data_IF_973329785765
#
_entry.id   IF_973329785765
#
_cell.length_a   1.000
_cell.length_b   1.000
_cell.length_c   1.000
_cell.angle_alpha   90.00
_cell.angle_beta   90.00
_cell.angle_gamma   90.00
#
_symmetry.space_group_name_H-M   'P 1'
#
loop_
_entity.id
_entity.type
_entity.pdbx_description
1 polymer ?
#
# COMPACT_ATOMS: atom_id res chain seq x y z
N UNK A 1 47.35 13.13 -23.88
CA UNK A 1 46.66 13.87 -25.43
C UNK A 1 46.50 12.43 -26.23
N UNK A 2 45.45 11.66 -26.28
CA UNK A 2 44.08 12.23 -26.34
C UNK A 2 43.07 10.85 -25.92
N UNK A 3 42.12 10.80 -25.84
CA UNK A 3 40.74 10.65 -25.46
C UNK A 3 40.27 9.49 -26.43
N UNK A 4 40.12 7.82 -25.69
CA UNK A 4 38.73 7.13 -26.42
C UNK A 4 37.77 7.22 -25.79
N UNK A 5 36.62 7.23 -26.82
CA UNK A 5 35.46 6.93 -26.39
C UNK A 5 34.33 6.48 -27.42
N UNK A 6 33.69 5.24 -27.08
CA UNK A 6 32.92 4.88 -26.47
C UNK A 6 32.65 3.24 -27.36
N UNK A 7 31.89 2.25 -25.99
CA UNK A 7 31.46 1.26 -26.62
C UNK A 7 30.13 0.77 -25.60
N UNK A 8 29.34 0.51 -25.81
CA UNK A 8 27.48 0.05 -25.35
C UNK A 8 27.62 -1.38 -24.99
N UNK A 9 27.27 -2.08 -24.32
CA UNK A 9 26.80 -3.63 -24.84
C UNK A 9 26.26 -3.99 -23.36
N UNK A 10 24.78 -4.42 -23.31
CA UNK A 10 24.15 -5.48 -23.19
C UNK A 10 23.94 -5.76 -21.40
N UNK A 11 22.74 -5.43 -21.58
CA UNK A 11 21.78 -6.15 -20.28
C UNK A 11 22.03 -7.18 -21.02
N UNK A 12 21.85 -8.45 -19.24
CA UNK A 12 21.64 -9.84 -19.66
C UNK A 12 20.72 -9.99 -18.63
N UNK A 13 19.38 -10.27 -18.75
CA UNK A 13 18.43 -11.08 -17.47
C UNK A 13 18.62 -12.26 -17.16
N UNK A 14 19.32 -12.54 -15.47
CA UNK A 14 19.97 -13.64 -14.59
C UNK A 14 18.61 -14.30 -14.19
N UNK A 15 18.10 -14.88 -14.60
CA UNK A 15 16.91 -15.96 -14.16
C UNK A 15 17.45 -16.46 -12.88
N UNK A 16 16.63 -15.93 -11.83
CA UNK A 16 16.79 -16.97 -10.65
C UNK A 16 15.22 -18.06 -10.60
N UNK A 17 15.94 -19.30 -10.53
CA UNK A 17 14.65 -20.49 -10.51
C UNK A 17 14.15 -20.62 -8.60
N UNK A 18 13.12 -20.47 -9.34
CA UNK A 18 12.22 -20.56 -7.26
C UNK A 18 11.90 -22.24 -7.40
N UNK A 19 12.64 -23.06 -6.38
CA UNK A 19 12.28 -24.52 -5.88
C UNK A 19 11.45 -24.15 -5.05
N UNK A 20 10.04 -24.92 -5.73
CA UNK A 20 8.72 -25.26 -4.68
C UNK A 20 9.12 -26.93 -3.85
N UNK A 21 8.51 -26.76 -3.13
CA UNK A 21 8.20 -27.82 -2.35
C UNK A 21 7.14 -27.97 -1.58
N UNK A 22 6.51 -29.10 -2.11
CA UNK A 22 5.29 -29.23 -1.41
C UNK A 22 5.03 -29.99 -0.47
N UNK A 23 3.99 -29.74 0.45
CA UNK A 23 3.64 -30.34 2.05
C UNK A 23 2.06 -30.28 2.07
N UNK A 24 1.24 -32.11 2.26
CA UNK A 24 0.12 -32.10 1.91
C UNK A 24 -1.04 -31.65 2.87
N UNK A 25 -2.26 -30.97 2.71
CA UNK A 25 -3.21 -30.40 3.33
C UNK A 25 -3.83 -31.14 4.74
N UNK A 26 -4.04 -30.74 5.64
CA UNK A 26 -5.42 -31.59 6.42
C UNK A 26 -6.61 -30.32 6.35
N UNK A 27 -7.71 -30.80 6.83
CA UNK A 27 -8.75 -30.12 6.57
C UNK A 27 -9.49 -29.10 7.94
N UNK A 28 -10.38 -28.39 7.47
CA UNK A 28 -10.67 -26.56 7.90
C UNK A 28 -11.55 -26.43 9.54
N UNK A 29 -11.10 -25.85 10.23
CA UNK A 29 -11.83 -25.82 11.01
C UNK A 29 -11.62 -24.09 10.72
N UNK A 30 -12.52 -23.01 10.69
CA UNK A 30 -12.61 -21.92 10.88
C UNK A 30 -11.84 -21.54 11.55
N UNK A 31 -10.99 -20.80 11.93
CA UNK A 31 -10.69 -20.30 13.18
C UNK A 31 -11.36 -18.77 13.36
N UNK A 32 -10.53 -17.97 14.24
CA UNK A 32 -10.67 -16.30 14.53
C UNK A 32 -9.45 -16.08 14.07
N UNK A 33 -9.81 -14.79 13.17
CA UNK A 33 -8.72 -14.40 12.32
C UNK A 33 -7.62 -14.09 12.89
N UNK A 34 -6.81 -15.25 12.80
CA UNK A 34 -5.11 -15.44 12.88
C UNK A 34 -4.61 -14.08 12.94
N UNK A 35 -3.61 -13.66 13.77
CA UNK A 35 -3.15 -12.42 14.12
C UNK A 35 -2.29 -12.43 13.32
N UNK A 36 -1.90 -11.40 13.00
CA UNK A 36 -0.50 -10.99 12.17
C UNK A 36 0.82 -11.32 12.85
N UNK A 37 1.72 -12.42 12.31
CA UNK A 37 3.17 -12.02 13.10
C UNK A 37 4.17 -11.80 12.73
N UNK A 38 4.75 -11.09 13.12
CA UNK A 38 5.81 -10.06 12.70
C UNK A 38 7.35 -10.54 13.37
N UNK A 39 8.16 -10.40 12.02
CA UNK A 39 9.73 -10.97 12.18
C UNK A 39 10.44 -9.96 12.00
N UNK A 40 11.22 -9.73 12.49
CA UNK A 40 12.32 -8.58 11.99
C UNK A 40 13.63 -9.93 11.99
N UNK A 41 14.64 -9.62 10.73
CA UNK A 41 15.44 -9.75 10.10
C UNK A 41 16.95 -9.14 10.27
N UNK A 42 18.49 -10.03 10.57
CA UNK A 42 19.44 -9.52 10.61
C UNK A 42 20.04 -8.21 9.93
N UNK A 43 19.24 -8.34 8.90
CA UNK A 43 19.30 -6.81 7.56
C UNK A 43 18.47 -6.05 7.66
N UNK A 44 17.83 -5.90 8.61
CA UNK A 44 16.70 -4.68 9.42
C UNK A 44 15.78 -4.60 8.44
N UNK A 45 14.95 -5.68 8.12
CA UNK A 45 13.80 -5.95 7.35
C UNK A 45 13.05 -6.30 8.44
N UNK A 46 11.94 -5.77 8.14
CA UNK A 46 10.56 -5.92 9.03
C UNK A 46 9.44 -7.16 8.51
N UNK A 47 9.17 -8.14 8.68
CA UNK A 47 8.22 -8.86 8.11
C UNK A 47 6.99 -9.64 8.53
N UNK A 48 5.81 -8.91 8.12
CA UNK A 48 4.56 -9.29 8.45
C UNK A 48 4.01 -10.72 7.68
N UNK A 49 3.59 -11.78 8.93
CA UNK A 49 2.69 -12.73 7.77
C UNK A 49 1.60 -12.13 8.31
N UNK A 50 1.09 -12.33 7.25
CA UNK A 50 -0.47 -11.88 7.46
C UNK A 50 -1.95 -13.10 6.64
N UNK A 51 -2.69 -13.31 7.36
CA UNK A 51 -3.57 -14.66 7.27
C UNK A 51 -4.36 -14.41 6.57
N UNK A 52 -4.84 -13.56 5.60
CA UNK A 52 -5.85 -13.26 4.67
C UNK A 52 -4.66 -12.14 3.46
N UNK A 53 -5.58 -12.53 2.18
CA UNK A 53 -5.29 -11.86 1.19
C UNK A 53 -5.70 -9.93 1.25
N UNK A 54 -4.97 -9.44 0.48
CA UNK A 54 -5.33 -7.82 0.61
C UNK A 54 -6.47 -7.55 0.35
N UNK A 55 -7.58 -7.87 -0.63
CA UNK A 55 -9.21 -8.06 -0.86
C UNK A 55 -9.46 -7.71 0.48
N UNK A 56 -9.17 -8.72 1.05
CA UNK A 56 -10.05 -8.86 2.37
C UNK A 56 -9.69 -8.14 3.10
N UNK A 57 -9.07 -7.29 3.57
CA UNK A 57 -8.38 -6.09 4.62
C UNK A 57 -10.02 -5.45 4.63
N UNK A 58 -10.13 -5.15 6.03
CA UNK A 58 -10.99 -4.42 6.75
C UNK A 58 -11.09 -3.03 6.06
N UNK A 59 -12.48 -2.48 5.93
CA UNK A 59 -12.59 -1.04 5.33
C UNK A 59 -11.95 -0.16 7.01
N UNK A 60 -11.73 1.15 6.67
CA UNK A 60 -11.17 1.87 7.64
C UNK A 60 -11.74 2.97 8.12
N UNK A 61 -11.80 4.08 9.24
CA UNK A 61 -12.55 5.10 9.15
C UNK A 61 -11.85 6.02 8.28
N UNK A 62 -12.43 7.18 7.29
CA UNK A 62 -12.12 7.73 6.68
C UNK A 62 -10.90 9.01 7.44
N UNK A 63 -11.80 9.10 8.85
CA UNK A 63 -10.36 9.79 9.23
C UNK A 63 -9.21 9.27 9.83
N UNK A 64 -9.03 8.33 9.92
CA UNK A 64 -7.82 7.58 10.14
C UNK A 64 -7.18 7.81 8.66
N UNK A 65 -7.81 7.66 7.42
CA UNK A 65 -7.11 7.87 6.52
C UNK A 65 -6.40 9.20 6.47
N UNK A 66 -7.22 10.18 6.83
CA UNK A 66 -6.97 11.62 6.50
C UNK A 66 -5.85 11.89 7.43
N UNK A 67 -5.78 11.72 8.71
CA UNK A 67 -4.52 11.70 9.64
C UNK A 67 -3.36 10.46 9.28
N UNK A 68 -3.53 9.66 9.03
CA UNK A 68 -2.55 8.81 8.35
C UNK A 68 -2.19 9.61 6.93
N UNK A 69 -2.83 10.13 6.24
CA UNK A 69 -2.07 11.18 5.35
C UNK A 69 -1.03 12.42 5.42
N UNK A 70 -2.07 12.82 6.58
CA UNK A 70 -0.53 14.59 6.99
C UNK A 70 0.12 13.78 8.16
N UNK A 71 0.58 12.65 8.45
CA UNK A 71 1.74 11.96 9.45
C UNK A 71 2.40 11.74 8.56
N UNK A 72 1.83 10.71 7.50
CA UNK A 72 3.24 10.21 6.23
C UNK A 72 3.70 11.71 5.75
N UNK A 73 3.26 12.04 5.37
CA UNK A 73 3.51 14.11 4.92
C UNK A 73 4.29 14.36 5.48
N UNK A 74 4.33 14.53 7.05
CA UNK A 74 5.03 15.26 8.11
C UNK A 74 6.77 14.30 8.37
N UNK A 75 6.11 13.27 7.62
CA UNK A 75 7.05 12.29 7.94
C UNK A 75 8.31 12.24 6.80
N UNK A 76 7.51 12.47 5.76
CA UNK A 76 8.44 12.59 4.70
C UNK A 76 9.24 13.51 4.41
N UNK A 77 8.35 14.82 4.89
CA UNK A 77 8.98 16.27 4.61
C UNK A 77 10.27 16.77 5.67
N UNK A 78 10.12 15.69 6.83
CA UNK A 78 11.41 15.31 7.85
C UNK A 78 12.33 13.98 7.30
N UNK A 79 12.38 13.76 6.46
CA UNK A 79 13.10 12.47 6.04
C UNK A 79 13.05 11.05 6.96
N UNK A 80 12.02 11.48 7.73
CA UNK A 80 11.96 9.71 8.46
C UNK A 80 11.75 8.89 8.31
N UNK A 81 12.67 8.35 7.68
CA UNK A 81 13.13 7.06 6.66
C UNK A 81 12.49 5.77 7.73
N UNK A 82 11.84 4.86 7.08
CA UNK A 82 11.77 3.84 8.28
C UNK A 82 12.55 2.38 7.73
N UNK A 83 12.77 1.33 8.25
CA UNK A 83 13.35 -0.01 7.51
C UNK A 83 11.98 -0.28 6.63
N UNK A 84 12.76 -1.08 5.38
CA UNK A 84 11.97 -1.69 4.00
C UNK A 84 11.06 -2.78 5.01
N UNK A 85 10.09 -2.89 4.73
CA UNK A 85 9.09 -4.11 5.31
C UNK A 85 8.44 -5.44 4.02
N UNK A 86 8.43 -6.57 4.51
CA UNK A 86 7.89 -7.57 3.73
C UNK A 86 6.77 -7.85 4.60
N UNK A 87 6.14 -7.93 3.42
CA UNK A 87 4.41 -8.46 3.53
C UNK A 87 3.83 -9.65 3.04
N UNK A 88 3.65 -10.48 3.63
CA UNK A 88 3.43 -12.09 2.91
C UNK A 88 2.17 -12.26 3.53
N UNK A 89 1.05 -12.17 2.23
CA UNK A 89 -0.40 -12.33 2.66
C UNK A 89 -0.64 -14.14 2.34
N UNK A 90 -1.44 -14.44 2.97
CA UNK A 90 -1.88 -15.79 2.56
C UNK A 90 -2.83 -15.54 1.60
N UNK A 91 -2.64 -16.07 0.47
CA UNK A 91 -3.97 -16.34 -0.66
C UNK A 91 -4.86 -17.50 -0.29
N UNK A 92 -6.08 -17.51 -1.20
CA UNK A 92 -7.21 -18.40 -0.92
C UNK A 92 -6.86 -20.08 -0.68
N UNK A 93 -6.01 -20.16 -1.58
CA UNK A 93 -5.10 -21.69 -2.21
C UNK A 93 -4.38 -21.81 -1.03
N UNK A 94 -3.69 -21.01 0.08
CA UNK A 94 -2.91 -21.45 0.80
C UNK A 94 -1.63 -20.67 -0.02
N UNK A 95 -1.26 -20.33 -0.98
CA UNK A 95 0.01 -19.74 -1.54
C UNK A 95 0.29 -18.08 -0.89
N UNK A 96 1.17 -18.29 -0.71
CA UNK A 96 2.12 -17.29 -0.47
C UNK A 96 1.77 -16.09 -1.43
N UNK A 97 1.97 -15.02 -0.65
CA UNK A 97 2.07 -13.29 -2.01
C UNK A 97 2.69 -12.93 -1.27
N UNK A 98 4.14 -12.05 -1.41
CA UNK A 98 5.00 -11.05 -1.15
C UNK A 98 4.56 -9.60 -1.41
N UNK A 99 4.74 -9.09 -1.01
CA UNK A 99 4.93 -7.43 -1.46
C UNK A 99 6.11 -6.92 -0.46
N UNK A 100 7.41 -6.12 -0.97
CA UNK A 100 8.30 -5.30 -0.93
C UNK A 100 7.58 -3.79 -0.63
N UNK A 101 7.51 -3.47 0.57
CA UNK A 101 7.63 -1.63 0.55
C UNK A 101 9.14 -1.66 1.05
N UNK A 102 9.96 -1.33 -0.05
CA UNK A 102 11.20 -0.91 -0.20
C UNK A 102 11.71 0.43 -0.67
N UNK A 103 10.86 0.77 -1.84
CA UNK A 103 11.19 2.45 -1.90
C UNK A 103 10.85 3.41 -0.89
N UNK A 104 11.86 4.42 -1.19
CA UNK A 104 11.85 5.21 0.48
C UNK A 104 10.62 6.11 0.61
N UNK A 105 9.55 6.51 -0.24
CA UNK A 105 8.45 7.14 0.37
C UNK A 105 7.58 5.92 0.96
N UNK A 106 7.37 4.50 0.19
CA UNK A 106 6.47 4.07 0.81
C UNK A 106 7.01 3.25 2.11
N UNK A 107 8.59 3.12 2.45
CA UNK A 107 8.49 2.70 3.86
C UNK A 107 8.59 4.12 4.80
N UNK A 108 9.01 5.45 4.28
CA UNK A 108 8.68 6.24 5.16
C UNK A 108 7.01 6.67 5.99
N UNK A 109 6.47 6.41 4.45
CA UNK A 109 4.66 6.10 5.10
C UNK A 109 4.54 5.13 5.88
N UNK A 110 4.91 3.90 5.51
CA UNK A 110 4.94 2.77 6.46
C UNK A 110 5.13 2.78 8.01
N UNK A 111 6.37 3.84 8.21
CA UNK A 111 6.92 4.03 9.69
C UNK A 111 5.60 4.60 10.21
N UNK A 112 5.64 5.87 9.66
CA UNK A 112 4.32 7.09 10.28
C UNK A 112 3.16 6.06 10.19
N UNK A 113 3.05 5.10 9.84
CA UNK A 113 1.53 4.50 10.11
C UNK A 113 1.41 3.87 11.45
N UNK A 114 2.97 3.01 11.17
CA UNK A 114 3.23 1.84 12.37
C UNK A 114 2.99 2.93 13.90
N UNK A 115 4.19 3.91 13.84
CA UNK A 115 4.07 4.52 14.84
C UNK A 115 2.88 4.78 15.28
N UNK A 116 1.51 4.90 14.77
CA UNK A 116 0.44 5.28 15.45
C UNK A 116 -0.44 4.38 15.54
N UNK A 117 -0.80 3.31 14.34
CA UNK A 117 -1.79 2.20 14.29
C UNK A 117 -1.38 0.95 14.18
N UNK A 118 0.23 0.83 14.95
CA UNK A 118 0.61 -0.38 14.38
C UNK A 118 0.29 -1.73 13.39
N UNK A 119 1.25 -1.59 12.42
CA UNK A 119 1.53 -2.55 11.35
C UNK A 119 1.12 -3.88 11.85
N UNK A 120 1.60 -4.67 12.88
CA UNK A 120 1.03 -5.86 13.30
C UNK A 120 -0.48 -6.34 13.52
N UNK A 121 -1.27 -5.33 13.33
CA UNK A 121 -3.05 -5.34 13.33
C UNK A 121 -3.42 -5.35 11.94
N UNK A 122 -4.51 -5.98 11.67
CA UNK A 122 -5.11 -5.73 10.31
C UNK A 122 -5.82 -4.26 9.86
N UNK A 123 -6.15 -3.66 11.02
CA UNK A 123 -6.53 -2.12 10.96
C UNK A 123 -5.68 -1.57 10.65
N UNK A 124 -4.46 -1.55 11.40
CA UNK A 124 -3.12 -0.58 11.02
C UNK A 124 -2.46 -1.18 9.48
N UNK A 125 -2.47 -2.42 9.11
CA UNK A 125 -2.08 -2.44 8.19
C UNK A 125 -2.93 -2.47 6.85
N UNK A 126 -4.32 -2.61 7.05
CA UNK A 126 -4.82 -1.95 6.07
C UNK A 126 -4.95 -0.43 5.85
N UNK A 127 -5.08 0.53 6.68
CA UNK A 127 -4.98 1.81 6.79
C UNK A 127 -3.64 2.13 5.89
N UNK A 128 -2.51 1.60 6.13
CA UNK A 128 -1.38 1.69 5.28
C UNK A 128 -1.17 1.59 4.03
N UNK A 129 -2.41 0.60 3.68
CA UNK A 129 -2.33 -0.37 2.19
C UNK A 129 -3.42 0.56 1.41
N UNK A 130 -4.51 1.29 2.29
CA UNK A 130 -5.27 1.27 1.45
C UNK A 130 -4.32 3.39 1.45
N UNK A 131 -3.53 4.00 2.29
CA UNK A 131 -3.23 5.20 2.12
C UNK A 131 -1.57 4.83 0.73
N UNK A 132 -1.18 3.76 0.62
CA UNK A 132 0.04 3.54 -0.51
C UNK A 132 -1.10 3.61 -1.75
N UNK A 133 -2.06 2.94 -1.87
CA UNK A 133 -3.11 2.58 -2.93
C UNK A 133 -3.70 4.45 -3.47
N UNK A 134 -3.94 4.91 -2.27
CA UNK A 134 -3.99 6.52 -2.83
C UNK A 134 -3.28 6.97 -3.68
N UNK A 135 -1.94 7.22 -2.67
CA UNK A 135 -1.03 7.93 -3.56
C UNK A 135 -0.83 7.13 -5.22
N UNK A 136 -0.68 5.61 -5.23
CA UNK A 136 -0.35 5.26 -6.29
C UNK A 136 -1.61 5.64 -7.62
N UNK A 137 -2.97 5.92 -7.00
CA UNK A 137 -3.73 6.13 -7.87
C UNK A 137 -3.69 7.56 -8.35
N UNK A 138 -3.76 7.97 -7.23
CA UNK A 138 -3.44 9.88 -7.33
C UNK A 138 -2.59 9.99 -8.48
N UNK A 139 -1.10 9.21 -8.31
CA UNK A 139 -0.32 9.30 -9.31
C UNK A 139 0.15 9.23 -10.77
N UNK A 140 -1.44 8.46 -11.44
CA UNK A 140 -1.77 7.69 -12.30
C UNK A 140 -2.88 8.16 -13.20
N UNK A 141 -4.09 8.54 -12.40
CA UNK A 141 -5.30 8.77 -12.70
C UNK A 141 -5.35 9.97 -12.61
N UNK A 142 -5.11 10.90 -13.84
CA UNK A 142 -5.45 12.04 -14.29
C UNK A 142 -6.79 12.70 -14.19
N UNK A 143 -7.75 11.73 -14.23
CA UNK A 143 -9.19 12.16 -13.98
C UNK A 143 -9.38 12.17 -12.62
N UNK A 144 -8.72 12.17 -11.50
CA UNK A 144 -8.76 12.88 -9.84
C UNK A 144 -8.60 14.24 -9.92
N UNK A 145 -8.29 14.95 -11.21
CA UNK A 145 -7.77 16.26 -11.02
C UNK A 145 -8.79 16.83 -10.66
N UNK A 146 -9.10 17.99 -9.49
CA UNK A 146 -10.01 18.66 -8.50
C UNK A 146 -10.56 17.39 -7.63
N UNK A 147 -10.21 16.64 -7.36
CA UNK A 147 -10.91 15.83 -6.11
C UNK A 147 -9.47 16.22 -5.39
N UNK A 148 -8.21 16.55 -5.31
CA UNK A 148 -6.95 17.02 -4.60
C UNK A 148 -7.06 18.44 -4.74
N UNK A 149 -6.64 19.33 -4.17
CA UNK A 149 -5.79 20.88 -4.26
C UNK A 149 -4.64 20.44 -3.91
N UNK A 150 -3.62 21.40 -4.74
CA UNK A 150 -2.13 21.69 -4.54
C UNK A 150 -2.09 22.93 -3.58
N UNK A 151 -2.18 22.71 -2.54
CA UNK A 151 -1.84 24.40 -1.45
C UNK A 151 -0.57 24.54 -1.38
N UNK A 152 -0.06 25.74 -0.28
CA UNK A 152 1.45 26.27 -0.22
C UNK A 152 1.43 25.20 1.40
N UNK A 153 1.20 24.71 1.65
CA UNK A 153 0.87 23.35 2.69
C UNK A 153 0.83 22.32 2.38
N UNK A 154 0.80 21.71 1.02
CA UNK A 154 1.01 20.46 0.74
C UNK A 154 -0.11 20.02 0.11
N UNK A 155 -0.55 18.93 -0.40
CA UNK A 155 -2.04 18.45 -0.94
C UNK A 155 -2.65 18.01 -0.06
N UNK A 156 -4.21 18.60 -0.15
CA UNK A 156 -5.79 18.48 0.60
C UNK A 156 -6.43 17.85 -0.14
N UNK A 157 -6.90 16.38 0.33
CA UNK A 157 -7.77 15.34 -0.47
C UNK A 157 -9.04 16.08 0.20
N UNK A 158 -10.09 15.63 -1.20
CA UNK A 158 -11.07 16.21 -1.11
C UNK A 158 -11.79 14.58 -0.25
N UNK A 159 -12.96 15.45 0.76
CA UNK A 159 -13.45 14.33 1.95
C UNK A 159 -14.46 12.82 1.17
N UNK A 160 -14.77 13.32 0.03
CA UNK A 160 -15.48 12.45 -1.19
C UNK A 160 -14.45 11.26 -1.41
N UNK A 161 -12.72 11.59 -1.89
CA UNK A 161 -12.32 11.02 -2.08
C UNK A 161 -11.46 10.19 -0.75
N UNK A 162 -11.74 10.58 0.50
CA UNK A 162 -11.28 10.10 1.30
C UNK A 162 -12.21 8.69 1.63
N UNK A 163 -13.58 9.01 1.87
CA UNK A 163 -14.46 8.27 2.16
C UNK A 163 -14.52 6.86 1.18
N UNK A 164 -14.22 6.92 -0.45
CA UNK A 164 -14.59 6.21 -0.86
C UNK A 164 -13.09 5.31 -1.24
N UNK A 165 -11.68 5.88 -0.44
CA UNK A 165 -11.00 5.09 -0.19
C UNK A 165 -10.24 4.09 0.91
N UNK A 166 -11.25 5.06 2.18
CA UNK A 166 -11.53 4.20 3.57
C UNK A 166 -12.36 2.71 2.83
N UNK A 167 -13.26 2.82 2.24
CA UNK A 167 -14.48 1.56 2.28
C UNK A 167 -14.38 0.94 1.12
N UNK A 168 -13.52 1.04 -0.13
CA UNK A 168 -12.87 0.17 -1.00
C UNK A 168 -12.18 -0.80 -0.97
N UNK A 169 -12.91 -1.92 -1.19
CA UNK A 169 -11.51 -2.95 -1.53
C UNK A 169 -10.41 -2.78 -2.10
N UNK A 170 -9.03 -3.21 -1.44
CA UNK A 170 -8.05 -3.42 -2.40
C UNK A 170 -8.05 -4.28 -3.37
N UNK A 171 -6.86 -4.40 -4.32
CA UNK A 171 -7.05 -5.91 -5.26
C UNK A 171 -6.08 -6.81 -5.00
N UNK A 172 -5.80 -7.85 -5.77
CA UNK A 172 -4.62 -8.43 -5.55
C UNK A 172 -3.48 -8.17 -5.46
N UNK A 173 -3.57 -7.16 -5.95
CA UNK A 173 -1.99 -6.31 -5.95
C UNK A 173 -1.69 -4.50 -4.86
N UNK A 174 -2.73 -5.18 -3.84
CA UNK A 174 -2.70 -4.16 -2.61
C UNK A 174 -2.94 -3.10 -3.54
N UNK A 175 -4.12 -2.47 -4.74
CA UNK A 175 -4.12 -1.01 -5.03
C UNK A 175 -5.60 -1.13 -5.42
N UNK A 176 -6.58 0.12 -5.79
CA UNK A 176 -7.80 0.55 -5.95
C UNK A 176 -8.34 0.14 -7.91
N UNK A 177 -9.07 -0.59 -7.66
CA UNK A 177 -9.31 -0.32 -9.44
C UNK A 177 -10.16 0.81 -9.39
N UNK A 178 -9.51 1.04 -10.61
CA UNK A 178 -9.60 2.77 -11.30
C UNK A 178 -11.25 2.36 -11.43
N UNK A 179 -11.55 1.80 -12.61
CA UNK A 179 -13.28 1.86 -12.87
C UNK A 179 -14.27 1.96 -11.58
N UNK A 180 -13.85 1.14 -10.35
CA UNK A 180 -14.38 0.77 -9.53
C UNK A 180 -14.54 2.31 -8.68
N UNK A 181 -13.59 2.79 -8.27
CA UNK A 181 -13.24 4.13 -7.78
C UNK A 181 -14.09 4.94 -8.23
N UNK A 182 -13.93 5.10 -10.10
CA UNK A 182 -14.80 6.13 -10.83
C UNK A 182 -15.86 6.11 -10.30
N UNK A 183 -16.40 5.19 -10.65
CA UNK A 183 -17.78 4.49 -10.61
C UNK A 183 -18.47 5.35 -9.02
N UNK A 184 -17.66 4.79 -7.38
CA UNK A 184 -18.11 5.38 -6.62
C UNK A 184 -18.05 6.84 -6.19
N UNK A 185 -17.08 7.71 -6.79
CA UNK A 185 -16.96 8.47 -6.57
C UNK A 185 -18.24 9.57 -7.91
N UNK A 186 -18.10 9.32 -9.31
CA UNK A 186 -19.79 9.51 -9.80
C UNK A 186 -21.07 9.44 -9.09
N UNK A 187 -21.02 8.25 -8.77
CA UNK A 187 -22.56 8.08 -7.40
C UNK A 187 -22.50 9.36 -6.27
N UNK A 188 -21.50 9.56 -5.88
CA UNK A 188 -21.15 10.24 -4.46
C UNK A 188 -21.02 11.59 -4.40
N UNK A 189 -20.76 12.41 -5.66
CA UNK A 189 -20.83 13.63 -6.51
C UNK A 189 -22.10 14.06 -7.04
N UNK A 190 -22.85 14.62 -6.31
CA UNK A 190 -24.17 15.06 -6.43
C UNK A 190 -23.54 16.00 -7.69
N UNK A 191 -24.22 16.72 -9.07
CA UNK A 191 -23.88 17.80 -9.56
C UNK A 191 -24.71 18.84 -9.33
N UNK A 192 -23.89 19.33 -8.35
CA UNK A 192 -24.33 20.81 -7.76
C UNK A 192 -23.31 20.88 -6.76
N UNK A 193 -22.48 22.33 -6.98
CA UNK A 193 -21.82 23.01 -5.90
C UNK A 193 -21.17 23.90 -6.99
N UNK A 194 -22.54 24.57 -7.95
CA UNK A 194 -22.37 25.91 -7.88
C UNK A 194 -23.49 26.81 -7.29
N UNK A 195 -23.01 27.52 -6.60
CA UNK A 195 -23.71 28.67 -5.81
C UNK A 195 -23.05 29.90 -5.16
#
# INVERSE_FOLDING_TARGET
>A
MGPMLPNQGCFRPTRAVARLAFGAATPHFAPMPEPIRVARSPDGVVAYAIPLPPETLPPVAPRDLEFAWDRARDAAASERWGPPRRLVFRRDDGSPQEMLLADVDAACWAEAVDGMHDLGTLGGLSLCLRLLALVEVMSRARWLAGLYAMTPQGIELHPTLLRAAAAMPLDAAARFDETGLKRLLSRSIPSGASA
#
